data_IF_714898704132
#
_entry.id   IF_714898704132
#
_cell.length_a   1.000
_cell.length_b   1.000
_cell.length_c   1.000
_cell.angle_alpha   90.00
_cell.angle_beta   90.00
_cell.angle_gamma   90.00
#
_symmetry.space_group_name_H-M   'P 1'
#
loop_
_entity.id
_entity.type
_entity.pdbx_description
1 polymer ?
#
# COMPACT_ATOMS: atom_id res chain seq x y z
N UNK A 1 -1.61 23.12 11.09
CA UNK A 1 -1.69 21.50 10.47
C UNK A 1 -2.91 21.00 10.29
N UNK A 2 -3.97 21.14 11.40
CA UNK A 2 -5.42 20.58 11.56
C UNK A 2 -6.67 21.71 11.29
N UNK A 3 -7.38 20.94 11.02
CA UNK A 3 -9.02 21.53 10.62
C UNK A 3 -9.70 20.92 12.01
N UNK A 4 -9.69 21.35 13.17
CA UNK A 4 -10.27 20.79 14.36
C UNK A 4 -11.74 20.79 14.66
N UNK A 5 -12.42 21.36 13.66
CA UNK A 5 -13.75 21.83 13.69
C UNK A 5 -14.08 20.75 12.74
N UNK A 6 -13.33 19.98 11.50
CA UNK A 6 -14.06 19.33 10.87
C UNK A 6 -13.97 17.90 11.59
N UNK A 7 -12.41 17.74 11.91
CA UNK A 7 -11.96 16.71 12.92
C UNK A 7 -13.01 16.24 13.92
N UNK A 8 -13.25 17.30 14.56
CA UNK A 8 -14.45 17.30 15.41
C UNK A 8 -15.86 16.10 15.01
N UNK A 9 -16.41 16.94 13.89
CA UNK A 9 -17.84 16.05 13.45
C UNK A 9 -17.55 15.11 12.69
N UNK A 10 -16.24 14.70 12.16
CA UNK A 10 -16.13 13.41 11.70
C UNK A 10 -16.10 12.25 12.97
N UNK A 11 -14.91 12.87 14.26
CA UNK A 11 -14.97 12.01 14.90
C UNK A 11 -16.30 11.40 15.54
N UNK A 12 -17.22 12.36 16.08
CA UNK A 12 -18.72 12.40 16.24
C UNK A 12 -19.41 11.33 15.49
N UNK A 13 -19.80 10.78 14.18
CA UNK A 13 -19.68 10.50 13.68
C UNK A 13 -19.27 9.12 12.62
N UNK A 14 -18.33 8.99 13.01
CA UNK A 14 -16.92 7.82 13.25
C UNK A 14 -17.72 6.71 14.07
N UNK A 15 -17.29 5.36 13.96
CA UNK A 15 -17.31 4.45 15.28
C UNK A 15 -16.96 5.22 16.68
N UNK A 16 -15.69 6.27 16.87
CA UNK A 16 -15.46 6.43 17.85
C UNK A 16 -16.21 7.33 18.75
N UNK A 17 -17.08 7.99 18.25
CA UNK A 17 -18.48 9.11 18.86
C UNK A 17 -17.54 10.12 19.67
N UNK A 18 -16.65 9.76 19.95
CA UNK A 18 -16.08 10.97 21.35
C UNK A 18 -14.57 10.91 21.13
N UNK A 19 -14.06 12.21 21.39
CA UNK A 19 -12.79 12.86 21.31
C UNK A 19 -11.77 11.41 22.54
N UNK A 20 -12.97 11.03 23.00
CA UNK A 20 -11.43 10.52 24.77
C UNK A 20 -11.36 8.80 23.75
N UNK A 21 -12.77 8.17 23.24
CA UNK A 21 -12.58 6.54 22.80
C UNK A 21 -11.34 6.82 21.46
N UNK A 22 -11.38 8.31 20.96
CA UNK A 22 -10.23 8.75 19.40
C UNK A 22 -9.06 8.96 19.96
N UNK A 23 -9.20 9.43 21.35
CA UNK A 23 -7.60 9.67 21.60
C UNK A 23 -7.32 8.15 22.32
N UNK A 24 -8.11 6.84 22.65
CA UNK A 24 -6.91 5.51 22.70
C UNK A 24 -7.07 4.96 21.93
N UNK A 25 -7.74 5.28 21.03
CA UNK A 25 -7.47 4.41 19.69
C UNK A 25 -6.07 5.28 18.70
N UNK A 26 -5.67 6.11 19.41
CA UNK A 26 -4.73 6.75 18.72
C UNK A 26 -3.49 6.25 19.63
N UNK A 27 -3.45 6.04 20.78
CA UNK A 27 -2.52 5.79 21.77
C UNK A 27 -2.15 6.53 22.29
N UNK A 28 -2.95 7.87 22.79
CA UNK A 28 -2.75 9.14 23.16
C UNK A 28 -3.62 9.56 24.24
N UNK A 29 -2.56 9.84 25.68
CA UNK A 29 -3.69 10.54 26.75
C UNK A 29 -4.58 11.59 26.03
N UNK A 30 -5.99 11.63 26.74
CA UNK A 30 -6.96 12.83 26.61
C UNK A 30 -6.49 14.34 26.72
N UNK A 31 -5.34 14.75 28.05
CA UNK A 31 -4.77 15.48 27.72
C UNK A 31 -3.56 15.83 26.71
N UNK A 32 -3.33 14.85 26.45
CA UNK A 32 -2.38 15.25 24.57
C UNK A 32 -3.26 14.99 23.74
N UNK A 33 -4.45 14.78 23.74
CA UNK A 33 -5.47 14.69 22.60
C UNK A 33 -6.19 16.33 22.83
N UNK A 34 -6.55 16.55 23.72
CA UNK A 34 -7.09 18.02 23.68
C UNK A 34 -6.06 19.22 23.29
N UNK A 35 -4.61 18.91 23.93
CA UNK A 35 -3.36 19.69 23.56
C UNK A 35 -3.55 19.89 21.97
N UNK A 36 -3.85 18.75 20.82
CA UNK A 36 -3.70 18.75 20.14
C UNK A 36 -4.52 19.52 19.56
N UNK A 37 -5.86 19.84 19.65
CA UNK A 37 -7.14 20.17 19.49
C UNK A 37 -6.52 21.51 19.73
N UNK A 38 -6.16 21.79 20.80
CA UNK A 38 -6.30 23.53 21.16
C UNK A 38 -4.81 24.10 20.82
N UNK A 39 -3.98 23.47 19.91
CA UNK A 39 -2.46 23.91 19.39
C UNK A 39 -2.95 24.02 17.85
N UNK A 40 -3.86 23.30 17.22
CA UNK A 40 -4.18 22.75 16.03
C UNK A 40 -3.06 22.26 15.30
N UNK A 41 -1.84 21.45 16.12
CA UNK A 41 -0.74 20.54 15.39
C UNK A 41 -0.74 19.44 16.04
N UNK A 42 0.46 19.11 15.47
CA UNK A 42 0.59 17.52 15.83
C UNK A 42 1.62 17.02 15.18
N UNK A 43 2.59 16.04 15.12
CA UNK A 43 3.43 15.16 14.51
C UNK A 43 3.05 14.88 13.47
N UNK A 44 3.37 14.66 12.35
CA UNK A 44 3.13 13.99 11.05
C UNK A 44 2.61 12.58 11.23
N UNK A 45 3.11 11.93 11.51
CA UNK A 45 2.90 10.42 11.76
C UNK A 45 1.62 10.33 12.46
N UNK A 46 1.22 11.14 13.80
CA UNK A 46 0.21 10.98 14.43
C UNK A 46 -1.05 11.87 13.15
N UNK A 47 -0.69 12.75 12.70
CA UNK A 47 -1.99 13.33 11.81
C UNK A 47 -2.20 11.90 10.68
N UNK A 48 -1.10 11.40 10.28
CA UNK A 48 -1.54 10.21 8.91
C UNK A 48 -2.54 9.05 9.68
N UNK A 49 -1.83 9.01 11.35
CA UNK A 49 -3.30 7.75 11.52
C UNK A 49 -4.39 8.13 12.30
N UNK A 50 -4.41 9.52 12.29
CA UNK A 50 -5.88 9.98 12.66
C UNK A 50 -6.66 9.70 11.16
N UNK A 51 -5.86 10.07 9.79
CA UNK A 51 -6.83 9.73 9.00
C UNK A 51 -6.96 8.11 8.39
N UNK A 52 -6.15 7.73 8.78
CA UNK A 52 -6.24 6.05 9.10
C UNK A 52 -7.14 5.97 9.74
N UNK A 53 -7.40 5.97 10.91
CA UNK A 53 -8.38 5.69 12.08
C UNK A 53 -9.97 5.79 11.63
N UNK A 54 -10.00 7.02 10.80
CA UNK A 54 -11.54 7.45 10.26
C UNK A 54 -11.51 7.05 8.94
N UNK A 55 -10.80 6.61 7.68
CA UNK A 55 -11.12 6.32 6.67
C UNK A 55 -10.77 7.33 5.80
N UNK A 56 -9.90 8.32 6.01
CA UNK A 56 -10.49 9.79 5.14
C UNK A 56 -9.57 9.88 4.80
N UNK A 57 -9.33 10.80 3.32
CA UNK A 57 -8.42 11.80 2.44
C UNK A 57 -7.48 12.69 3.65
N UNK A 58 -6.45 12.35 3.54
CA UNK A 58 -5.55 13.91 4.67
C UNK A 58 -5.88 14.83 3.97
N UNK A 59 -6.43 15.43 2.94
CA UNK A 59 -7.01 16.52 3.07
C UNK A 59 -7.90 17.57 3.20
N UNK A 60 -8.94 16.45 3.92
CA UNK A 60 -9.90 16.57 4.45
C UNK A 60 -10.16 17.62 6.07
N UNK A 61 -8.88 16.50 6.34
CA UNK A 61 -8.89 17.37 8.21
C UNK A 61 -7.67 18.19 8.23
N UNK A 62 -7.09 18.03 6.98
CA UNK A 62 -5.89 19.83 6.75
C UNK A 62 -6.07 20.77 7.07
N UNK A 63 -5.58 21.45 7.73
CA UNK A 63 -5.50 23.01 7.72
C UNK A 63 -5.17 23.60 6.19
N UNK A 64 -5.92 24.70 5.54
CA UNK A 64 -5.67 25.63 4.21
C UNK A 64 -4.08 24.83 4.32
N UNK A 65 -3.48 25.83 4.93
CA UNK A 65 -1.98 25.90 4.87
C UNK A 65 -1.07 24.12 4.51
N UNK A 66 -1.46 23.81 5.27
CA UNK A 66 -0.78 22.23 5.29
C UNK A 66 -1.43 21.09 3.95
N UNK A 67 -2.87 21.25 3.64
CA UNK A 67 -3.12 20.93 2.87
C UNK A 67 -2.53 20.96 1.46
N UNK A 68 -2.15 22.58 1.04
CA UNK A 68 -1.30 23.09 0.15
C UNK A 68 0.34 22.44 0.20
N UNK A 69 0.60 22.29 1.38
CA UNK A 69 2.06 20.96 1.69
C UNK A 69 1.55 19.69 0.99
N UNK A 70 0.24 19.15 1.29
CA UNK A 70 0.25 17.78 1.10
C UNK A 70 0.03 17.61 -0.67
N UNK A 71 -0.84 18.65 -1.19
CA UNK A 71 -1.19 18.76 -2.32
C UNK A 71 0.34 18.80 -3.32
N UNK A 72 0.94 19.92 -2.92
CA UNK A 72 2.38 20.27 -3.51
C UNK A 72 3.64 18.62 -3.41
N UNK A 73 3.45 17.79 -1.90
CA UNK A 73 4.22 16.89 -1.78
C UNK A 73 3.69 15.75 -2.98
N UNK A 74 2.24 15.41 -3.28
CA UNK A 74 1.56 14.52 -4.16
C UNK A 74 1.90 14.40 -5.27
N UNK A 75 1.95 16.39 -5.90
CA UNK A 75 2.48 17.03 -7.08
C UNK A 75 4.05 16.34 -6.93
N UNK A 76 4.90 16.83 -6.42
CA UNK A 76 6.26 16.15 -6.20
C UNK A 76 6.04 15.06 -6.76
N UNK A 77 5.73 14.20 -6.10
CA UNK A 77 5.50 12.59 -6.26
C UNK A 77 5.33 12.21 -7.64
N UNK A 78 4.39 13.18 -7.98
CA UNK A 78 3.67 13.18 -9.62
C UNK A 78 4.38 13.71 -10.85
N UNK A 79 5.60 14.53 -9.96
CA UNK A 79 6.85 15.09 -11.15
C UNK A 79 7.89 14.89 -11.64
N UNK A 80 8.04 13.43 -11.20
CA UNK A 80 9.32 12.67 -11.54
C UNK A 80 9.23 12.01 -12.72
N UNK A 81 9.31 12.32 -13.85
CA UNK A 81 9.22 11.18 -15.44
C UNK A 81 9.75 10.02 -15.25
N UNK A 82 9.25 9.43 -15.82
CA UNK A 82 9.63 7.88 -15.96
C UNK A 82 11.09 7.76 -16.00
N UNK A 83 11.51 8.53 -16.68
CA UNK A 83 13.28 8.95 -17.19
C UNK A 83 13.85 8.79 -15.56
N UNK A 84 13.48 9.80 -14.60
CA UNK A 84 14.06 10.54 -13.78
C UNK A 84 13.95 8.66 -12.43
N UNK A 85 12.77 8.17 -12.88
CA UNK A 85 12.70 6.91 -11.82
C UNK A 85 13.58 6.45 -12.24
N UNK A 86 13.93 6.09 -13.93
CA UNK A 86 14.67 5.03 -14.23
C UNK A 86 16.01 4.88 -13.71
N UNK A 87 16.34 6.19 -13.93
CA UNK A 87 17.86 7.43 -13.38
C UNK A 87 18.17 6.51 -11.64
N UNK A 88 16.95 6.97 -10.85
CA UNK A 88 16.68 6.62 -9.76
C UNK A 88 17.02 5.33 -9.24
N UNK A 89 16.49 4.26 -9.69
CA UNK A 89 16.82 3.30 -9.88
C UNK A 89 18.06 2.36 -9.97
N UNK A 90 18.63 2.98 -11.21
CA UNK A 90 19.91 2.50 -11.64
C UNK A 90 21.23 3.12 -10.26
N UNK A 91 20.40 4.37 -10.04
CA UNK A 91 21.53 4.70 -8.65
C UNK A 91 21.44 3.92 -7.72
N UNK A 92 20.17 3.93 -7.22
CA UNK A 92 20.05 2.88 -5.86
C UNK A 92 20.47 1.28 -6.14
N UNK A 93 20.41 0.88 -6.70
CA UNK A 93 21.16 -0.59 -7.26
C UNK A 93 22.71 0.03 -7.35
N UNK A 94 23.22 0.93 -7.31
CA UNK A 94 24.85 1.36 -7.38
C UNK A 94 25.17 0.69 -8.84
N UNK A 95 24.38 0.44 -10.20
CA UNK A 95 24.97 0.17 -11.05
C UNK A 95 25.06 0.93 -12.30
N UNK A 96 25.79 1.18 -13.14
CA UNK A 96 25.99 1.91 -14.39
C UNK A 96 24.84 1.65 -15.63
N UNK A 97 24.36 2.16 -16.24
CA UNK A 97 23.53 2.16 -17.39
C UNK A 97 23.79 0.93 -18.31
N UNK A 98 25.08 0.64 -18.68
CA UNK A 98 25.44 -0.92 -19.07
C UNK A 98 25.10 -2.21 -18.70
N UNK A 99 24.85 -2.22 -17.12
CA UNK A 99 24.79 -3.19 -16.56
C UNK A 99 23.40 -2.97 -16.39
N UNK A 100 22.86 -2.15 -16.14
CA UNK A 100 21.44 -2.32 -16.11
C UNK A 100 20.77 -2.46 -17.11
N UNK A 101 21.08 -2.11 -18.87
CA UNK A 101 20.16 -2.73 -20.02
C UNK A 101 21.02 -4.24 -20.43
N UNK A 102 22.08 -4.49 -19.42
CA UNK A 102 22.53 -6.16 -19.85
C UNK A 102 21.51 -6.98 -19.20
N UNK A 103 21.28 -6.85 -18.02
CA UNK A 103 20.22 -7.48 -16.73
C UNK A 103 18.83 -6.81 -17.20
N UNK A 104 18.28 -6.12 -18.07
CA UNK A 104 16.71 -5.82 -18.02
C UNK A 104 16.78 -6.67 -19.72
N UNK A 105 17.79 -7.02 -20.59
CA UNK A 105 17.98 -6.99 -21.72
C UNK A 105 17.09 -6.53 -23.17
N UNK A 106 17.75 -5.34 -22.89
CA UNK A 106 17.06 -4.15 -23.78
C UNK A 106 18.56 -3.42 -24.29
N UNK A 107 18.77 -3.06 -25.22
CA UNK A 107 19.47 -2.17 -26.03
C UNK A 107 19.83 -0.72 -25.20
N UNK A 108 21.43 -0.01 -24.75
CA UNK A 108 21.38 1.00 -24.37
C UNK A 108 20.66 1.86 -25.18
N UNK A 109 20.52 2.08 -26.15
CA UNK A 109 19.83 2.96 -27.17
C UNK A 109 18.30 3.33 -26.98
N UNK A 110 17.57 2.12 -26.07
CA UNK A 110 16.16 2.08 -26.18
C UNK A 110 16.53 2.99 -24.81
N UNK A 111 17.16 2.83 -23.83
CA UNK A 111 17.43 3.12 -22.19
C UNK A 111 17.92 4.67 -22.74
N UNK A 112 18.57 5.54 -23.63
CA UNK A 112 18.67 7.02 -23.97
C UNK A 112 17.33 7.57 -24.64
N UNK A 113 16.98 6.79 -25.56
CA UNK A 113 15.83 7.36 -25.44
C UNK A 113 14.43 7.53 -24.94
N UNK A 114 14.82 6.69 -23.93
CA UNK A 114 13.27 6.86 -22.73
C UNK A 114 13.97 7.98 -21.83
N UNK A 115 15.61 8.12 -21.82
CA UNK A 115 16.00 9.22 -20.81
C UNK A 115 15.69 10.43 -21.35
N UNK A 116 15.19 10.60 -22.94
CA UNK A 116 15.96 11.68 -23.44
C UNK A 116 13.81 12.22 -23.93
N UNK A 117 13.48 11.34 -23.72
CA UNK A 117 12.09 11.57 -24.10
C UNK A 117 10.90 11.75 -22.88
N UNK A 118 11.32 11.14 -21.79
CA UNK A 118 10.74 10.98 -20.71
C UNK A 118 9.60 9.83 -20.94
N UNK A 119 9.63 9.04 -21.99
CA UNK A 119 8.66 8.07 -21.98
C UNK A 119 8.93 6.93 -22.35
N UNK A 120 8.49 5.64 -22.41
CA UNK A 120 8.75 4.27 -21.97
C UNK A 120 7.73 3.61 -22.62
N UNK A 121 8.06 2.46 -23.26
CA UNK A 121 7.03 1.84 -23.90
C UNK A 121 6.83 0.58 -22.85
N UNK A 122 5.32 -0.02 -22.80
CA UNK A 122 4.87 -1.31 -21.76
C UNK A 122 6.35 -2.33 -21.50
N UNK A 123 6.26 -2.32 -22.84
CA UNK A 123 7.39 -3.94 -22.90
C UNK A 123 8.96 -3.71 -21.91
N UNK A 124 9.36 -2.56 -22.20
CA UNK A 124 10.06 -1.72 -21.21
C UNK A 124 10.26 -2.02 -19.84
N UNK A 125 8.62 -1.70 -19.31
CA UNK A 125 8.54 -1.90 -18.11
C UNK A 125 8.24 -3.39 -17.68
N UNK A 126 7.99 -4.27 -18.25
CA UNK A 126 7.79 -4.97 -17.78
C UNK A 126 8.55 -5.88 -17.85
N UNK A 127 9.87 -5.65 -18.45
CA UNK A 127 11.30 -6.25 -18.34
C UNK A 127 12.02 -5.73 -17.25
N UNK A 128 11.90 -4.17 -17.11
CA UNK A 128 12.32 -3.80 -15.79
C UNK A 128 11.75 -4.19 -14.17
N UNK A 129 10.83 -4.93 -14.49
CA UNK A 129 9.94 -5.62 -13.36
C UNK A 129 10.20 -7.03 -13.07
N UNK A 130 9.84 -7.89 -14.33
CA UNK A 130 10.71 -8.96 -14.48
C UNK A 130 12.15 -8.96 -13.88
N UNK A 131 12.93 -7.88 -14.37
CA UNK A 131 14.44 -8.49 -13.89
C UNK A 131 14.41 -8.11 -12.30
N UNK A 132 13.71 -7.20 -11.69
CA UNK A 132 14.15 -6.62 -10.26
C UNK A 132 12.38 -6.78 -9.62
N UNK A 133 12.32 -8.18 -9.28
CA UNK A 133 10.88 -8.86 -8.48
C UNK A 133 10.57 -8.17 -7.69
N UNK A 134 10.93 -7.58 -6.80
CA UNK A 134 11.19 -6.88 -5.47
C UNK A 134 10.62 -5.18 -5.71
N UNK A 135 10.88 -4.37 -7.29
CA UNK A 135 10.54 -3.05 -7.66
C UNK A 135 9.11 -3.05 -7.47
N UNK A 136 8.89 -2.03 -6.94
CA UNK A 136 7.51 -1.55 -6.96
C UNK A 136 7.06 -1.13 -8.24
N UNK A 137 5.82 -1.61 -9.09
CA UNK A 137 5.29 -1.78 -10.07
C UNK A 137 4.80 -0.08 -9.73
N UNK A 138 4.00 0.32 -8.66
CA UNK A 138 3.29 1.74 -7.99
C UNK A 138 4.24 2.67 -8.29
N UNK A 139 5.45 2.45 -7.62
CA UNK A 139 6.65 3.61 -7.51
C UNK A 139 7.23 4.03 -8.88
N UNK A 140 7.19 2.85 -10.00
CA UNK A 140 7.66 2.83 -11.52
C UNK A 140 7.01 3.48 -12.54
N UNK A 141 5.70 3.08 -12.08
CA UNK A 141 4.62 3.87 -13.23
C UNK A 141 4.29 4.82 -12.40
N UNK A 142 3.96 5.58 -11.26
CA UNK A 142 2.98 6.53 -11.08
C UNK A 142 4.12 7.09 -9.95
N UNK A 143 4.88 6.97 -10.04
CA UNK A 143 6.12 8.04 -9.12
C UNK A 143 5.59 8.18 -7.36
N UNK A 144 4.94 6.79 -6.80
CA UNK A 144 4.14 7.02 -5.78
C UNK A 144 4.74 6.38 -4.67
N UNK A 145 4.71 6.31 -3.27
CA UNK A 145 5.09 5.14 -2.54
C UNK A 145 6.91 4.41 -2.33
N UNK A 146 7.12 3.15 -2.11
CA UNK A 146 8.76 3.07 -1.76
C UNK A 146 9.39 2.12 -3.12
N UNK A 147 10.61 2.41 -3.02
CA UNK A 147 11.39 1.84 -4.76
C UNK A 147 11.26 0.53 -4.45
N UNK A 148 11.42 -0.19 -3.42
CA UNK A 148 11.20 -1.29 -3.19
C UNK A 148 10.36 -1.79 -2.15
N UNK A 149 9.17 -2.82 -2.67
CA UNK A 149 8.36 -3.58 -1.33
C UNK A 149 9.08 -4.05 -0.63
N UNK A 150 8.50 -3.64 1.24
CA UNK A 150 9.20 -4.15 1.92
C UNK A 150 9.09 -5.96 2.26
N UNK A 151 9.52 -6.54 2.01
CA UNK A 151 9.74 -7.89 2.80
C UNK A 151 8.19 -9.11 2.30
N UNK A 152 7.92 -8.58 0.92
CA UNK A 152 6.99 -9.98 1.03
C UNK A 152 7.70 -10.84 -0.43
N UNK A 153 7.96 -11.93 0.50
CA UNK A 153 8.30 -13.16 0.05
C UNK A 153 7.21 -13.77 -0.57
N UNK A 154 5.90 -13.11 -1.36
CA UNK A 154 4.35 -13.68 -0.90
C UNK A 154 4.05 -12.99 -2.60
N UNK A 155 4.72 -12.81 -3.47
CA UNK A 155 3.88 -12.81 -4.99
C UNK A 155 4.03 -14.52 -5.26
N UNK A 156 3.81 -15.24 -4.47
CA UNK A 156 2.79 -16.46 -5.07
C UNK A 156 1.55 -16.10 -4.66
N UNK A 157 0.96 -16.54 -5.45
CA UNK A 157 -0.79 -16.58 -5.60
C UNK A 157 -0.45 -17.76 -4.44
N UNK A 158 -0.64 -17.36 -3.19
CA UNK A 158 -1.22 -18.14 -2.47
C UNK A 158 -2.75 -19.03 -3.19
N UNK A 159 -2.11 -20.13 -3.28
CA UNK A 159 -3.53 -21.24 -3.71
C UNK A 159 -3.88 -21.37 -2.25
N UNK A 160 -5.45 -21.27 -2.07
CA UNK A 160 -6.05 -21.18 -1.37
C UNK A 160 -5.67 -22.59 -0.52
N UNK A 161 -5.40 -22.29 0.77
CA UNK A 161 -5.16 -23.27 1.49
C UNK A 161 -5.68 -24.58 1.22
N UNK A 162 -5.44 -25.61 0.31
CA UNK A 162 -5.62 -26.54 -0.12
C UNK A 162 -6.72 -27.52 0.77
N UNK A 163 -7.66 -27.29 1.13
CA UNK A 163 -8.44 -27.98 2.52
C UNK A 163 -8.89 -29.36 2.37
N UNK A 164 -8.03 -30.39 0.74
CA UNK A 164 -8.55 -31.48 0.79
C UNK A 164 -8.38 -32.80 1.84
N UNK A 165 -7.54 -32.11 2.84
CA UNK A 165 -7.35 -32.79 3.93
C UNK A 165 -8.98 -33.02 4.93
N UNK A 166 -9.85 -32.13 5.10
CA UNK A 166 -11.14 -32.20 5.79
C UNK A 166 -12.14 -32.52 4.76
N UNK A 167 -11.79 -32.47 3.61
CA UNK A 167 -12.68 -32.91 2.47
C UNK A 167 -12.63 -34.66 2.59
N UNK A 168 -11.45 -35.16 2.37
CA UNK A 168 -11.47 -36.58 2.37
C UNK A 168 -12.13 -37.55 3.60
N UNK A 169 -11.70 -36.50 4.77
CA UNK A 169 -12.07 -37.38 6.28
C UNK A 169 -13.60 -36.92 6.59
N UNK A 170 -14.36 -36.24 6.18
CA UNK A 170 -15.60 -35.90 6.02
C UNK A 170 -16.27 -36.54 4.83
N UNK A 171 -15.80 -37.19 3.76
CA UNK A 171 -15.74 -37.82 2.67
C UNK A 171 -16.29 -40.02 3.68
N UNK A 172 -15.10 -40.01 4.12
CA UNK A 172 -15.19 -41.37 5.08
C UNK A 172 -15.80 -41.28 6.21
N UNK A 173 -16.51 -40.20 6.79
CA UNK A 173 -17.38 -40.44 7.40
C UNK A 173 -18.63 -40.30 7.31
N UNK A 174 -18.97 -39.48 6.01
CA UNK A 174 -20.37 -39.55 5.33
C UNK A 174 -20.75 -41.13 5.05
N UNK A 175 -19.26 -41.46 4.17
CA UNK A 175 -19.55 -42.74 3.71
C UNK A 175 -20.02 -44.06 4.62
N UNK A 176 -19.39 -43.74 6.52
CA UNK A 176 -19.69 -44.64 7.29
C UNK A 176 -21.51 -44.52 7.78
N UNK A 177 -21.49 -43.32 7.57
CA UNK A 177 -23.17 -42.99 8.23
C UNK A 177 -24.19 -43.72 7.17
N UNK A 178 -24.02 -43.19 5.66
CA UNK A 178 -24.43 -43.98 4.61
C UNK A 178 -24.60 -45.36 5.12
N UNK A 179 -23.67 -46.02 5.14
CA UNK A 179 -23.66 -47.46 5.50
C UNK A 179 -24.79 -47.85 6.43
N UNK A 180 -24.77 -46.96 7.75
CA UNK A 180 -24.88 -47.44 9.15
C UNK A 180 -26.50 -47.00 8.92
N UNK A 181 -26.84 -46.26 8.13
CA UNK A 181 -28.59 -45.88 7.44
C UNK A 181 -28.78 -46.64 6.54
N UNK A 182 -28.12 -47.23 5.71
CA UNK A 182 -28.61 -48.16 4.88
C UNK A 182 -29.36 -50.22 5.81
N UNK A 183 -28.16 -49.74 6.78
CA UNK A 183 -28.56 -51.08 7.49
C UNK A 183 -29.77 -51.11 8.29
N UNK A 184 -30.52 -49.91 8.76
CA UNK A 184 -31.15 -49.78 9.61
C UNK A 184 -32.47 -49.38 8.47
N UNK A 185 -32.48 -49.12 7.49
CA UNK A 185 -33.86 -49.56 6.13
C UNK A 185 -34.01 -51.08 5.85
N UNK A 186 -32.85 -51.81 5.86
CA UNK A 186 -33.07 -53.31 5.39
C UNK A 186 -33.30 -54.41 6.30
N UNK A 187 -33.91 -53.78 7.68
CA UNK A 187 -34.39 -54.33 9.04
C UNK A 187 -35.62 -54.16 8.85
#
# INVERSE_FOLDING_TARGET
MLNTSVLKELIKHSQYRTNIAFAEALGITKSGFQKIISTRSTKEETFYKMCELLDIDPIIIASEEFGEIIKARQQIELKTGIADRIQELISVLNINSAIFCSTIKAPKTTLSSIIDRDNCQLVFLQKILRAYPDLSAEWLCMGRGEIFLKGNAHNLAAEPIANYGKVAQRLSDLEKELSDLKSQINK
#
